data_IF_055761693375
#
_entry.id   IF_055761693375
#
_cell.length_a   1.000
_cell.length_b   1.000
_cell.length_c   1.000
_cell.angle_alpha   90.00
_cell.angle_beta   90.00
_cell.angle_gamma   90.00
#
_symmetry.space_group_name_H-M   'P 1'
#
loop_
_entity.id
_entity.type
_entity.pdbx_description
1 polymer ?
#
# COMPACT_ATOMS: atom_id res chain seq x y z
N UNK A 1 -2.13 8.63 -2.79
CA UNK A 1 -0.18 8.44 -2.80
C UNK A 1 0.37 9.53 -2.59
N UNK A 2 1.22 10.22 -1.15
CA UNK A 2 2.02 10.68 -1.18
C UNK A 2 2.95 10.25 -1.19
N UNK A 3 3.88 10.82 -2.47
CA UNK A 3 5.45 10.87 -2.61
C UNK A 3 6.07 11.58 -1.77
N UNK A 4 7.35 11.60 -0.95
CA UNK A 4 7.64 12.24 -0.11
C UNK A 4 9.26 12.32 -1.02
N UNK A 5 10.01 12.96 -1.28
CA UNK A 5 11.23 13.00 -1.72
C UNK A 5 11.89 13.66 -0.65
N UNK A 6 13.38 12.89 -0.54
CA UNK A 6 14.67 13.24 0.85
C UNK A 6 15.54 12.91 0.10
N UNK A 7 16.75 13.00 1.26
CA UNK A 7 18.29 12.77 0.95
C UNK A 7 18.62 11.99 1.73
N UNK A 8 19.08 11.09 2.02
CA UNK A 8 19.93 10.22 3.16
C UNK A 8 20.85 10.94 3.81
N UNK A 9 20.46 11.41 5.33
CA UNK A 9 21.72 11.85 5.65
C UNK A 9 22.62 10.98 6.71
N UNK A 10 22.31 9.72 6.80
CA UNK A 10 23.23 9.15 7.37
C UNK A 10 22.51 7.52 6.86
N UNK A 11 23.58 6.58 6.74
CA UNK A 11 23.32 4.90 6.28
C UNK A 11 23.61 4.79 5.04
N UNK A 12 22.86 3.87 4.61
CA UNK A 12 22.75 3.47 2.92
C UNK A 12 21.67 3.32 2.48
N UNK A 13 21.23 3.11 1.25
CA UNK A 13 19.76 3.26 0.65
C UNK A 13 19.78 1.38 0.60
N UNK A 14 20.80 0.46 0.50
CA UNK A 14 20.56 -0.79 1.30
C UNK A 14 19.92 -1.04 2.92
N UNK A 15 20.38 -0.58 3.79
CA UNK A 15 20.30 -0.23 4.62
C UNK A 15 18.53 0.09 5.24
N UNK A 16 18.28 1.19 4.49
CA UNK A 16 16.70 1.54 4.60
C UNK A 16 16.04 0.73 4.21
N UNK A 17 16.03 -0.07 3.08
CA UNK A 17 15.42 -1.15 2.35
C UNK A 17 15.89 -2.35 3.65
N UNK A 18 16.72 -2.74 4.27
CA UNK A 18 16.59 -3.90 4.99
C UNK A 18 15.45 -3.53 6.28
N UNK A 19 15.87 -2.11 6.85
CA UNK A 19 14.90 -1.58 7.92
C UNK A 19 13.33 -1.76 7.39
N UNK A 20 13.04 -1.44 6.11
CA UNK A 20 11.29 -1.21 5.68
C UNK A 20 11.25 -3.08 5.18
N UNK A 21 11.92 -4.07 5.07
CA UNK A 21 11.83 -4.95 4.91
C UNK A 21 11.57 -5.71 6.42
N UNK A 22 12.01 -5.27 7.48
CA UNK A 22 11.75 -5.88 9.33
C UNK A 22 10.24 -5.21 9.16
N UNK A 23 9.94 -4.64 8.02
CA UNK A 23 7.86 -4.03 8.42
C UNK A 23 6.84 -5.02 9.10
N UNK A 24 6.92 -4.76 10.23
CA UNK A 24 5.39 -5.06 11.35
C UNK A 24 4.12 -4.52 10.67
N UNK A 25 2.91 -5.57 10.16
CA UNK A 25 1.94 -4.98 9.38
C UNK A 25 1.12 -5.84 8.45
N UNK A 26 -0.41 -4.99 8.40
CA UNK A 26 -1.01 -5.32 6.36
C UNK A 26 0.18 -4.67 5.82
N UNK A 27 1.17 -4.08 5.51
CA UNK A 27 1.88 -2.99 4.69
C UNK A 27 3.09 -4.05 3.77
N UNK A 28 3.38 -3.90 2.68
CA UNK A 28 3.93 -4.52 1.96
C UNK A 28 5.22 -3.54 1.43
N UNK A 29 6.32 -4.24 1.99
CA UNK A 29 7.91 -3.27 1.46
C UNK A 29 8.44 -3.67 -0.02
N UNK A 30 8.47 -2.21 -0.23
CA UNK A 30 9.01 -2.25 -1.45
C UNK A 30 10.71 -1.37 -1.78
N UNK A 31 10.87 -1.88 -2.75
CA UNK A 31 12.15 -1.23 -2.62
C UNK A 31 13.31 -1.02 -4.17
N UNK A 32 13.57 0.00 -4.70
CA UNK A 32 14.64 -0.17 -6.00
C UNK A 32 15.71 0.78 -5.59
N UNK A 33 16.81 0.72 -5.66
CA UNK A 33 17.81 1.40 -5.95
C UNK A 33 18.84 1.29 -6.90
N UNK A 34 18.90 2.53 -7.20
CA UNK A 34 20.15 2.80 -8.67
C UNK A 34 21.12 3.68 -7.84
N UNK A 35 22.70 3.10 -7.50
CA UNK A 35 23.85 3.55 -6.75
C UNK A 35 23.38 4.48 -5.47
N UNK A 36 23.25 5.51 -5.60
CA UNK A 36 22.86 6.32 -4.14
C UNK A 36 21.52 7.00 -4.39
N UNK A 37 20.64 6.88 -5.61
CA UNK A 37 19.23 7.31 -5.43
C UNK A 37 17.95 5.92 -5.84
N UNK A 38 17.25 6.08 -5.48
CA UNK A 38 16.18 5.52 -5.28
C UNK A 38 14.52 5.06 -4.85
N UNK A 39 13.65 4.66 -4.96
CA UNK A 39 12.83 4.59 -4.06
C UNK A 39 11.59 3.79 -3.21
N UNK A 40 11.32 3.92 -1.90
CA UNK A 40 11.08 2.43 -1.20
C UNK A 40 10.09 3.08 -0.28
N UNK A 41 9.36 2.24 0.17
CA UNK A 41 8.15 2.35 0.45
C UNK A 41 7.11 1.36 1.24
N UNK A 42 6.04 1.57 1.81
CA UNK A 42 5.26 0.38 2.90
C UNK A 42 3.78 0.53 1.73
N UNK A 43 3.32 -0.31 1.12
CA UNK A 43 2.11 -0.23 0.72
C UNK A 43 0.67 -1.02 1.59
N UNK A 44 -0.04 -0.36 1.84
CA UNK A 44 -1.32 -1.16 2.42
C UNK A 44 -2.17 -1.97 1.29
N UNK A 45 -1.68 -1.51 0.20
CA UNK A 45 -2.54 -2.01 -1.29
C UNK A 45 -1.49 -3.23 -2.11
N UNK A 46 -2.55 -4.34 -2.21
CA UNK A 46 -2.11 -5.24 -3.30
C UNK A 46 -2.37 -5.18 -5.11
N UNK A 47 -1.25 -5.19 -5.46
CA UNK A 47 -2.40 -4.96 -6.94
C UNK A 47 -3.00 -6.32 -7.37
N UNK A 48 -2.10 -7.51 -7.68
CA UNK A 48 -2.20 -8.90 -7.27
C UNK A 48 -1.03 -9.54 -6.94
N UNK A 49 -1.60 -10.76 -6.76
CA UNK A 49 -0.62 -12.28 -6.47
C UNK A 49 -1.24 -13.22 -6.97
N UNK A 50 -0.22 -13.77 -8.11
CA UNK A 50 -0.70 -15.13 -8.97
C UNK A 50 0.23 -16.36 -7.90
N UNK A 51 -0.64 -17.59 -7.47
CA UNK A 51 -0.47 -18.58 -6.98
C UNK A 51 -0.92 -19.83 -7.19
N UNK A 52 -0.38 -20.85 -8.08
CA UNK A 52 -0.66 -21.73 -8.26
C UNK A 52 -1.97 -21.56 -9.67
N UNK A 53 -2.02 -20.24 -10.04
CA UNK A 53 -3.38 -20.67 -11.50
C UNK A 53 -4.48 -19.67 -10.83
N UNK A 54 -4.33 -19.43 -9.57
CA UNK A 54 -4.70 -18.28 -8.89
C UNK A 54 -4.54 -16.71 -8.90
N UNK A 55 -5.62 -16.15 -9.53
CA UNK A 55 -4.85 -14.42 -9.20
C UNK A 55 -5.68 -13.96 -7.77
N UNK A 56 -5.15 -13.16 -7.17
CA UNK A 56 -6.09 -12.35 -5.96
C UNK A 56 -5.25 -11.17 -5.98
N UNK A 57 -6.35 -10.21 -6.08
CA UNK A 57 -6.12 -8.90 -5.81
C UNK A 57 -7.21 -8.20 -4.48
N UNK A 58 -7.49 -7.06 -4.74
CA UNK A 58 -8.08 -6.72 -3.31
C UNK A 58 -8.53 -5.30 -3.86
N UNK A 59 -9.96 -4.95 -3.84
CA UNK A 59 -10.65 -3.66 -4.09
C UNK A 59 -10.03 -2.84 -2.31
N UNK A 60 -8.95 -1.88 -2.66
CA UNK A 60 -9.12 -1.03 -1.10
C UNK A 60 -9.58 0.59 -1.40
N UNK A 61 -10.09 0.93 -1.40
CA UNK A 61 -11.10 2.06 -1.23
C UNK A 61 -11.72 2.49 -0.11
N UNK A 62 -11.82 3.81 0.21
CA UNK A 62 -12.36 4.76 1.31
C UNK A 62 -11.60 4.99 2.27
N UNK A 63 -11.60 6.12 3.10
CA UNK A 63 -10.39 6.13 4.04
C UNK A 63 -10.93 6.67 5.44
N UNK A 64 -10.87 7.01 6.76
CA UNK A 64 -11.55 7.05 7.47
C UNK A 64 -10.24 7.51 8.76
N UNK A 65 -10.48 8.27 9.85
CA UNK A 65 -9.29 8.06 10.70
C UNK A 65 -9.76 7.01 12.07
N UNK A 66 -9.24 6.67 12.78
CA UNK A 66 -9.15 5.09 13.71
C UNK A 66 -10.59 5.78 14.41
N UNK A 67 -10.79 6.81 14.98
CA UNK A 67 -11.87 7.33 15.56
C UNK A 67 -13.27 6.65 15.10
N UNK A 68 -13.35 7.08 13.53
CA UNK A 68 -14.57 7.34 12.64
C UNK A 68 -14.66 5.49 12.17
N UNK A 69 -14.59 4.81 13.23
CA UNK A 69 -13.84 3.04 12.21
C UNK A 69 -15.70 2.66 12.50
N UNK A 70 -16.54 2.18 13.60
CA UNK A 70 -17.43 2.22 13.33
C UNK A 70 -18.68 2.77 12.67
N UNK A 71 -18.77 4.01 12.46
CA UNK A 71 -19.23 4.80 11.17
C UNK A 71 -18.87 4.88 9.86
N UNK A 72 -17.69 4.30 9.97
CA UNK A 72 -17.05 4.12 8.33
C UNK A 72 -17.56 2.78 7.60
N UNK A 73 -17.76 1.83 8.17
CA UNK A 73 -18.84 0.32 7.47
C UNK A 73 -20.04 0.80 7.05
N UNK A 74 -20.48 2.07 7.51
CA UNK A 74 -21.97 2.08 6.99
C UNK A 74 -22.11 3.21 6.18
N UNK A 75 -21.10 3.98 6.19
CA UNK A 75 -20.98 5.22 5.46
C UNK A 75 -21.43 4.84 3.67
N UNK A 76 -22.51 4.88 3.57
CA UNK A 76 -22.78 4.82 2.09
C UNK A 76 -21.74 5.49 0.99
N UNK A 77 -21.17 6.99 0.99
CA UNK A 77 -20.27 7.34 0.11
C UNK A 77 -18.76 6.60 0.18
N UNK A 78 -18.31 5.77 1.16
CA UNK A 78 -17.33 5.20 1.07
C UNK A 78 -17.61 3.42 0.37
N UNK A 79 -18.64 2.89 1.14
CA UNK A 79 -19.05 1.58 0.59
C UNK A 79 -19.53 2.24 -1.26
N UNK A 80 -19.96 2.96 -1.70
CA UNK A 80 -19.95 3.20 -2.99
C UNK A 80 -18.94 3.30 -3.75
N UNK A 81 -18.00 4.08 -2.79
CA UNK A 81 -16.30 4.23 -3.54
C UNK A 81 -15.89 2.74 -3.63
N UNK A 82 -16.00 1.89 -2.32
CA UNK A 82 -15.38 0.68 -2.85
C UNK A 82 -15.87 -0.54 -3.97
N UNK A 83 -17.17 -0.44 -4.43
CA UNK A 83 -17.80 -0.47 -5.04
C UNK A 83 -17.78 -0.61 -6.12
N UNK A 84 -17.06 0.60 -6.35
CA UNK A 84 -16.72 1.05 -7.87
C UNK A 84 -15.61 0.35 -8.28
N UNK A 85 -14.61 0.62 -7.27
CA UNK A 85 -13.34 -0.36 -7.36
C UNK A 85 -13.47 -1.65 -7.45
N UNK A 86 -14.37 -2.34 -7.31
CA UNK A 86 -14.44 -4.12 -7.26
C UNK A 86 -15.13 -4.18 -8.30
N UNK A 87 -15.85 -3.55 -8.45
CA UNK A 87 -17.11 -3.32 -10.25
C UNK A 87 -15.75 -3.70 -11.29
N UNK A 88 -14.57 -2.43 -11.38
CA UNK A 88 -13.37 -2.52 -12.06
C UNK A 88 -12.46 -3.55 -12.23
N UNK A 89 -12.46 -3.97 -11.03
CA UNK A 89 -11.26 -5.23 -11.30
C UNK A 89 -12.32 -6.74 -11.34
N UNK A 90 -13.61 -6.93 -11.71
CA UNK A 90 -14.47 -7.93 -12.50
C UNK A 90 -14.73 -7.86 -14.15
N UNK A 91 -14.70 -6.74 -14.39
CA UNK A 91 -15.34 -5.95 -15.59
C UNK A 91 -14.23 -6.24 -16.39
#
# INVERSE_FOLDING_TARGET
MVTVRGRLAKGTCEGLCQILATGVGPLRPYGWIDGKDGVVGLSPELLFQLDAGTLHTMALAGTARLEEREAFGVDEKEIREHEFVAQTLLS
#
